data_IF_592867204408
#
_entry.id   IF_592867204408
#
_cell.length_a   1.000
_cell.length_b   1.000
_cell.length_c   1.000
_cell.angle_alpha   90.00
_cell.angle_beta   90.00
_cell.angle_gamma   90.00
#
_symmetry.space_group_name_H-M   'P 1'
#
loop_
_entity.id
_entity.type
_entity.pdbx_description
1 polymer ?
#
# COMPACT_ATOMS: atom_id res chain seq x y z
N UNK A 1 -27.55 -5.58 13.63
CA UNK A 1 -26.42 -5.24 12.62
C UNK A 1 -25.07 -4.42 13.80
N UNK A 2 -23.94 -5.28 13.61
CA UNK A 2 -22.68 -4.84 14.97
C UNK A 2 -21.81 -4.15 14.58
N UNK A 3 -21.50 -3.44 15.32
CA UNK A 3 -20.19 -2.79 15.52
C UNK A 3 -19.35 -3.30 14.48
N UNK A 4 -18.51 -4.50 14.97
CA UNK A 4 -17.49 -5.22 14.59
C UNK A 4 -17.94 -5.59 13.08
N UNK A 5 -19.48 -5.91 12.35
CA UNK A 5 -19.37 -6.03 10.97
C UNK A 5 -19.51 -4.75 10.22
N UNK A 6 -20.06 -3.47 10.38
CA UNK A 6 -19.79 -2.00 10.08
C UNK A 6 -18.83 -2.12 9.74
N UNK A 7 -17.29 -1.92 10.83
CA UNK A 7 -16.13 -1.85 10.49
C UNK A 7 -15.25 -2.83 10.14
N UNK A 8 -15.59 -3.97 9.75
CA UNK A 8 -15.57 -4.82 8.42
C UNK A 8 -15.54 -4.95 7.21
N UNK A 9 -16.78 -4.47 6.70
CA UNK A 9 -17.42 -4.26 6.01
C UNK A 9 -16.87 -2.67 5.29
N UNK A 10 -16.11 -1.46 6.55
CA UNK A 10 -15.48 -0.32 6.08
C UNK A 10 -14.28 -0.69 5.28
N UNK A 11 -13.38 -1.59 6.17
CA UNK A 11 -11.94 -1.49 5.82
C UNK A 11 -11.88 -2.54 4.23
N UNK A 12 -13.09 -3.53 4.01
CA UNK A 12 -13.62 -4.21 2.76
C UNK A 12 -13.10 -2.84 1.83
N UNK A 13 -14.11 -1.88 2.32
CA UNK A 13 -14.30 -0.45 1.14
C UNK A 13 -12.92 0.23 1.03
N UNK A 14 -12.49 0.53 1.88
CA UNK A 14 -10.73 1.28 2.19
C UNK A 14 -10.04 0.54 0.95
N UNK A 15 -9.82 -0.65 1.53
CA UNK A 15 -9.21 -1.80 0.22
C UNK A 15 -9.52 -1.84 -1.06
N UNK A 16 -10.77 -2.18 -1.83
CA UNK A 16 -11.12 -2.15 -2.67
C UNK A 16 -10.76 -0.77 -3.33
N UNK A 17 -11.47 0.43 -2.95
CA UNK A 17 -11.22 2.09 -3.31
C UNK A 17 -9.42 1.78 -3.41
N UNK A 18 -8.25 1.63 -2.81
CA UNK A 18 -7.13 1.67 -3.11
C UNK A 18 -6.31 0.84 -4.40
N UNK A 19 -6.77 -0.60 -4.43
CA UNK A 19 -6.70 -1.50 -5.72
C UNK A 19 -7.43 -0.54 -6.55
N UNK A 20 -8.47 -0.39 -6.92
CA UNK A 20 -9.08 0.24 -8.02
C UNK A 20 -8.74 1.87 -8.32
N UNK A 21 -8.07 2.21 -7.53
CA UNK A 21 -7.62 3.57 -7.93
C UNK A 21 -6.03 3.34 -8.17
N UNK A 22 -5.01 2.66 -7.44
CA UNK A 22 -4.09 2.45 -8.33
C UNK A 22 -3.47 1.55 -9.92
N UNK A 23 -5.12 0.64 -9.97
CA UNK A 23 -5.05 0.33 -10.91
C UNK A 23 -5.79 1.33 -12.21
N UNK A 24 -6.41 1.95 -11.52
CA UNK A 24 -6.67 3.17 -12.55
C UNK A 24 -5.44 4.32 -13.19
N UNK A 25 -5.34 4.19 -12.14
CA UNK A 25 -3.57 5.36 -11.86
C UNK A 25 -2.40 4.40 -13.09
N UNK A 26 -2.29 3.26 -13.10
CA UNK A 26 -1.51 2.26 -13.73
C UNK A 26 0.20 2.69 -12.71
N UNK A 27 -0.46 3.09 -11.76
CA UNK A 27 0.88 3.35 -10.69
C UNK A 27 0.44 3.75 -8.87
N UNK A 28 1.16 3.65 -8.27
CA UNK A 28 1.10 3.77 -6.55
C UNK A 28 2.25 5.04 -6.40
N UNK A 29 2.49 5.30 -4.81
CA UNK A 29 3.11 6.28 -4.39
C UNK A 29 4.09 5.39 -3.40
N UNK A 30 5.03 5.55 -3.07
CA UNK A 30 5.83 5.24 -1.75
C UNK A 30 6.39 6.52 -1.27
N UNK A 31 6.58 6.25 0.14
CA UNK A 31 7.62 7.47 0.68
C UNK A 31 9.10 7.76 0.70
N UNK A 32 10.09 8.19 0.65
CA UNK A 32 11.67 7.86 0.58
C UNK A 32 12.33 9.13 0.86
N UNK A 33 13.35 9.13 1.60
CA UNK A 33 14.67 9.76 2.34
C UNK A 33 15.62 9.36 1.57
N UNK A 34 16.70 10.21 2.11
CA UNK A 34 18.16 9.29 1.66
C UNK A 34 18.52 8.59 2.31
N UNK A 35 18.03 8.07 3.78
CA UNK A 35 18.14 6.86 4.51
C UNK A 35 17.31 5.63 3.75
N UNK A 36 16.14 6.01 3.17
CA UNK A 36 15.44 4.59 2.20
C UNK A 36 14.83 4.83 2.34
N UNK A 37 13.65 4.07 1.93
CA UNK A 37 12.01 3.71 2.18
C UNK A 37 11.54 4.02 4.08
N UNK A 38 10.24 4.62 3.40
CA UNK A 38 9.65 4.67 5.07
C UNK A 38 9.22 2.79 5.37
N UNK A 39 9.81 2.65 6.19
CA UNK A 39 9.33 1.24 6.91
C UNK A 39 8.69 1.54 8.45
N UNK A 40 7.73 0.46 9.07
CA UNK A 40 7.10 1.17 10.44
C UNK A 40 7.08 -0.49 10.73
N UNK A 41 7.07 -0.59 11.79
CA UNK A 41 6.62 -1.56 12.94
C UNK A 41 5.03 -1.98 12.77
N UNK A 42 4.68 -3.35 11.96
CA UNK A 42 3.51 -3.89 12.31
C UNK A 42 2.72 -3.26 13.63
N UNK A 43 1.67 -2.74 13.29
CA UNK A 43 0.87 -2.88 15.08
C UNK A 43 0.37 -3.69 15.71
N UNK A 44 0.37 -4.81 14.40
CA UNK A 44 -0.13 -6.44 15.07
C UNK A 44 0.86 -7.05 15.30
N UNK A 45 1.71 -7.89 14.48
CA UNK A 45 2.67 -8.49 14.42
C UNK A 45 4.30 -8.07 14.66
N UNK A 46 4.68 -7.98 15.62
CA UNK A 46 6.01 -7.12 16.42
C UNK A 46 7.45 -7.95 15.68
N UNK A 47 7.21 -8.78 14.90
CA UNK A 47 8.23 -9.39 13.74
C UNK A 47 8.43 -8.92 12.36
N UNK A 48 7.13 -7.89 12.10
CA UNK A 48 6.82 -7.49 10.40
C UNK A 48 7.12 -6.13 10.62
N UNK A 49 7.80 -5.98 9.19
CA UNK A 49 7.72 -4.31 9.05
C UNK A 49 6.88 -3.92 7.98
N UNK A 50 6.32 -2.81 7.56
CA UNK A 50 5.04 -2.34 7.13
C UNK A 50 5.86 -1.31 5.90
N UNK A 51 5.78 -1.40 5.04
CA UNK A 51 5.61 -0.01 3.99
C UNK A 51 4.75 0.14 3.55
N UNK A 52 4.20 1.86 3.73
CA UNK A 52 2.99 3.14 3.54
C UNK A 52 3.23 2.65 2.08
N UNK A 53 1.96 2.36 1.26
CA UNK A 53 1.86 2.47 0.11
C UNK A 53 0.82 3.80 0.09
N UNK A 54 0.62 4.65 -0.75
CA UNK A 54 -0.41 5.42 -1.24
C UNK A 54 -0.95 5.60 -2.88
N UNK A 55 -2.35 5.58 -2.25
CA UNK A 55 -3.44 6.00 -4.19
C UNK A 55 -3.06 7.02 -4.64
N UNK A 56 -2.69 8.26 -3.51
CA UNK A 56 -2.55 9.24 -3.95
C UNK A 56 -1.84 9.99 -3.65
N UNK A 57 -0.78 10.66 -4.19
CA UNK A 57 0.07 11.95 -4.21
C UNK A 57 -0.08 12.95 -3.24
N UNK A 58 -1.53 13.41 -3.02
CA UNK A 58 -1.90 14.70 -1.91
C UNK A 58 -1.47 14.17 -0.71
N UNK A 59 -2.24 12.52 -0.48
CA UNK A 59 -2.37 11.97 0.30
C UNK A 59 -0.87 11.62 0.92
N UNK A 60 0.31 11.18 0.58
CA UNK A 60 1.83 10.50 0.10
C UNK A 60 2.19 11.99 1.16
N UNK A 61 2.09 12.81 0.55
CA UNK A 61 2.39 14.35 0.60
C UNK A 61 2.19 14.72 1.57
N UNK A 62 0.86 14.29 2.53
CA UNK A 62 0.35 15.02 3.79
C UNK A 62 0.86 13.86 4.44
N UNK A 63 1.28 13.02 4.84
CA UNK A 63 1.97 12.33 5.35
C UNK A 63 3.69 12.49 5.61
N UNK A 64 3.99 12.72 4.73
CA UNK A 64 5.45 12.66 4.54
C UNK A 64 6.02 14.57 4.97
N UNK A 65 4.91 15.26 5.32
CA UNK A 65 4.96 16.57 5.52
C UNK A 65 4.44 16.10 7.20
N UNK A 66 4.08 15.13 7.80
CA UNK A 66 3.71 15.01 9.54
C UNK A 66 5.10 14.23 9.93
N UNK A 67 6.54 14.27 9.14
CA UNK A 67 7.16 12.97 9.35
C UNK A 67 8.43 14.09 9.99
N UNK A 68 9.35 13.93 10.41
CA UNK A 68 10.26 14.80 10.58
C UNK A 68 11.61 14.37 9.55
N UNK A 69 11.69 13.14 8.49
CA UNK A 69 12.70 12.64 8.42
C UNK A 69 12.95 13.12 6.86
N UNK A 70 12.57 13.99 6.36
CA UNK A 70 12.54 14.44 4.91
C UNK A 70 12.40 13.72 3.79
N UNK A 71 11.18 13.23 3.83
CA UNK A 71 10.63 12.13 3.32
C UNK A 71 9.64 12.63 1.80
N UNK A 72 10.04 12.14 1.01
CA UNK A 72 9.20 12.59 -0.32
C UNK A 72 8.50 11.72 -0.75
N UNK A 73 7.54 11.99 -1.47
CA UNK A 73 6.84 11.16 -2.61
C UNK A 73 7.55 10.41 -3.96
N UNK A 74 7.48 9.24 -3.66
CA UNK A 74 7.88 8.44 -5.19
C UNK A 74 6.92 7.87 -5.57
N UNK A 75 6.32 8.02 -7.22
CA UNK A 75 5.81 7.33 -7.68
C UNK A 75 6.06 5.86 -8.36
N UNK A 76 5.34 4.92 -7.98
CA UNK A 76 5.94 3.82 -8.91
C UNK A 76 5.64 3.22 -9.76
N UNK A 77 5.23 2.77 -10.96
CA UNK A 77 5.02 2.27 -11.79
C UNK A 77 4.22 0.65 -11.23
N UNK A 78 2.73 0.20 -11.89
CA UNK A 78 2.00 -0.61 -11.37
C UNK A 78 2.87 -2.01 -11.97
N UNK A 79 3.42 -1.98 -12.71
CA UNK A 79 4.20 -3.08 -13.45
C UNK A 79 5.30 -3.65 -12.51
N UNK A 80 6.42 -2.13 -12.15
CA UNK A 80 7.50 -2.25 -10.88
C UNK A 80 7.11 -3.08 -9.92
N UNK A 81 6.11 -2.51 -9.21
CA UNK A 81 5.13 -3.14 -8.13
C UNK A 81 4.93 -4.58 -8.22
N UNK A 82 4.44 -5.00 -9.50
CA UNK A 82 4.00 -6.38 -9.83
C UNK A 82 5.09 -7.39 -9.93
N UNK A 83 6.05 -6.77 -10.54
CA UNK A 83 7.16 -7.67 -10.99
C UNK A 83 8.87 -7.29 -10.00
N UNK A 84 8.90 -6.54 -9.25
CA UNK A 84 10.02 -6.57 -8.36
C UNK A 84 9.41 -6.31 -6.75
N UNK A 85 8.59 -5.12 -6.42
CA UNK A 85 8.47 -4.68 -5.18
C UNK A 85 7.39 -5.81 -4.29
N UNK A 86 6.28 -5.57 -4.68
CA UNK A 86 5.36 -6.69 -3.87
C UNK A 86 5.94 -8.37 -3.58
N UNK A 87 6.87 -8.85 -4.85
CA UNK A 87 7.46 -10.34 -4.33
C UNK A 87 8.36 -10.19 -4.02
N UNK A 88 9.04 -9.64 -3.97
CA UNK A 88 10.57 -9.10 -3.32
C UNK A 88 10.03 -8.86 -1.79
N UNK A 89 9.20 -7.99 -1.56
CA UNK A 89 8.48 -7.96 -0.14
C UNK A 89 8.37 -9.06 0.70
N UNK A 90 6.92 -9.52 -0.25
CA UNK A 90 6.87 -11.47 0.23
C UNK A 90 7.89 -12.09 0.49
N UNK A 91 9.09 -12.56 0.02
CA UNK A 91 10.32 -12.92 -0.08
C UNK A 91 10.67 -12.57 1.40
N UNK A 92 10.76 -11.21 1.74
CA UNK A 92 10.84 -11.02 3.24
C UNK A 92 10.65 -10.67 3.82
N UNK A 93 8.97 -10.97 4.28
CA UNK A 93 8.16 -10.78 4.91
C UNK A 93 7.76 -9.80 5.57
N UNK A 94 7.65 -8.72 4.03
CA UNK A 94 7.33 -7.12 4.55
C UNK A 94 5.59 -6.75 4.14
N UNK A 95 4.62 -6.43 5.23
CA UNK A 95 3.57 -6.07 4.24
C UNK A 95 3.69 -5.01 3.67
N UNK A 96 2.19 -4.54 3.25
CA UNK A 96 1.76 -3.41 2.66
C UNK A 96 0.96 -2.45 3.69
N UNK A 97 1.32 -1.60 3.67
CA UNK A 97 0.56 -0.35 4.65
C UNK A 97 -0.31 0.42 3.23
N UNK A 98 -1.74 -0.22 3.41
CA UNK A 98 -2.83 0.80 2.71
C UNK A 98 -3.11 2.10 3.22
N UNK A 99 -2.87 2.84 2.34
CA UNK A 99 -3.42 4.40 2.65
C UNK A 99 -3.11 4.68 4.12
N UNK A 100 -1.88 4.40 5.06
CA UNK A 100 -1.86 4.63 6.29
C UNK A 100 -1.79 6.73 5.91
N UNK A 101 -2.41 6.60 7.35
CA UNK A 101 -2.37 8.43 7.97
C UNK A 101 -1.21 9.17 8.41
N UNK A 102 -1.42 10.16 8.55
CA UNK A 102 0.11 11.14 8.92
C UNK A 102 -0.19 10.39 10.75
N UNK A 103 -0.67 9.54 11.47
CA UNK A 103 -0.32 8.95 12.74
C UNK A 103 0.56 7.56 11.94
N UNK A 104 0.38 7.02 10.70
CA UNK A 104 1.35 6.18 9.96
C UNK A 104 0.14 4.83 10.67
N UNK A 105 -1.02 4.82 10.76
CA UNK A 105 -2.05 3.76 11.03
C UNK A 105 -2.90 3.59 9.71
N UNK A 106 -3.07 2.48 9.54
CA UNK A 106 -4.01 1.82 8.18
C UNK A 106 -4.25 0.87 8.63
N UNK A 107 -4.72 0.04 7.18
CA UNK A 107 -4.80 -1.60 6.67
C UNK A 107 -3.31 -1.78 6.22
N UNK A 108 -3.13 -2.85 7.18
CA UNK A 108 -1.96 -3.88 6.86
C UNK A 108 -2.14 -5.08 6.04
N UNK A 109 -1.57 -5.48 4.42
CA UNK A 109 -2.01 -6.31 4.08
C UNK A 109 -0.38 -7.23 3.23
N UNK A 110 -0.34 -8.31 3.65
CA UNK A 110 0.40 -9.54 3.20
C UNK A 110 0.87 -8.70 1.63
N UNK A 111 2.21 -8.71 1.16
CA UNK A 111 2.42 -8.46 0.37
C UNK A 111 1.69 -9.03 -1.37
N UNK A 112 1.61 -11.01 -1.20
CA UNK A 112 0.91 -11.87 -1.95
C UNK A 112 -0.26 -11.47 -2.49
N UNK A 113 -0.68 -11.04 -1.31
CA UNK A 113 -2.12 -10.80 -1.07
C UNK A 113 -2.74 -9.54 -2.10
N UNK A 114 -2.27 -8.38 -2.04
CA UNK A 114 -2.11 -7.19 -2.68
C UNK A 114 -1.60 -7.66 -4.56
N UNK A 115 -0.65 -8.43 -3.94
CA UNK A 115 -0.32 -9.13 -5.96
C UNK A 115 -1.48 -9.59 -6.90
N UNK A 116 -2.11 -10.63 -6.11
CA UNK A 116 -3.03 -11.24 -6.19
C UNK A 116 -4.27 -10.44 -6.65
N UNK A 117 -4.94 -9.83 -5.83
CA UNK A 117 -5.83 -9.24 -5.84
C UNK A 117 -5.58 -8.06 -6.71
N UNK A 118 -4.63 -7.42 -7.59
CA UNK A 118 -4.41 -6.56 -8.44
C UNK A 118 -4.19 -7.26 -9.47
N UNK A 119 -3.91 -8.41 -9.69
CA UNK A 119 -3.70 -9.25 -10.70
C UNK A 119 -5.26 -9.74 -11.35
N UNK A 120 -5.66 -10.42 -10.57
CA UNK A 120 -6.90 -10.84 -10.45
C UNK A 120 -8.05 -9.92 -11.10
N UNK A 121 -7.70 -8.45 -10.47
CA UNK A 121 -8.56 -7.19 -11.03
C UNK A 121 -7.69 -6.51 -12.63
N UNK A 122 -6.70 -6.81 -12.85
CA UNK A 122 -6.30 -6.16 -14.08
C UNK A 122 -7.22 -6.99 -15.38
N UNK A 123 -7.88 -6.33 -16.81
CA UNK A 123 -8.34 -6.58 -17.31
C UNK A 123 -7.53 -8.16 -17.77
N UNK A 124 -7.92 -9.01 -18.06
CA UNK A 124 -7.74 -9.99 -19.20
C UNK A 124 -7.26 -9.57 -20.30
N UNK A 125 -5.66 -9.41 -20.57
CA UNK A 125 -5.90 -9.27 -22.64
C UNK A 125 -6.43 -10.29 -23.05
N UNK A 126 -7.44 -9.89 -23.53
CA UNK A 126 -8.17 -11.10 -24.05
C UNK A 126 -8.22 -10.64 -25.97
N UNK A 127 -6.56 -10.10 -26.31
CA UNK A 127 -6.27 -9.78 -27.52
C UNK A 127 -5.05 -10.23 -27.58
N UNK A 128 -4.97 -11.82 -28.46
CA UNK A 128 -3.77 -12.35 -29.29
C UNK A 128 -4.40 -14.25 -29.59
#
# INVERSE_FOLDING_TARGET
MNLAGLFMSYLKQKYAQFLDTIIKANSVWVLKSAEGYLQVASDRFAEVEVIPFFSDQAHASAVASSLDDEYVPEQLSLTECIEDWWPSMEADNVWVGVDFDEALEGLEIEAWQVLDDVLSRLPVDRDH
#
